data_IF_580305418247
#
_entry.id   IF_580305418247
#
_cell.length_a   1.000
_cell.length_b   1.000
_cell.length_c   1.000
_cell.angle_alpha   90.00
_cell.angle_beta   90.00
_cell.angle_gamma   90.00
#
_symmetry.space_group_name_H-M   'P 1'
#
loop_
_entity.id
_entity.type
_entity.pdbx_description
1 polymer ?
#
# COMPACT_ATOMS: atom_id res chain seq x y z
N UNK A 1 35.18 -41.34 -24.01
CA UNK A 1 35.87 -41.44 -22.62
C UNK A 1 35.65 -40.00 -21.65
N UNK A 2 36.00 -40.14 -20.65
CA UNK A 2 35.64 -40.01 -19.39
C UNK A 2 34.53 -40.14 -19.38
N UNK A 3 33.76 -40.85 -17.99
CA UNK A 3 32.47 -41.52 -16.88
C UNK A 3 32.17 -40.29 -16.06
N UNK A 4 31.51 -39.84 -15.80
CA UNK A 4 30.81 -39.24 -14.29
C UNK A 4 30.51 -40.37 -13.24
N UNK A 5 31.27 -39.92 -12.19
CA UNK A 5 31.35 -40.86 -10.65
C UNK A 5 29.77 -40.51 -10.37
N UNK A 6 29.18 -41.86 -9.45
CA UNK A 6 28.16 -41.39 -8.34
C UNK A 6 28.61 -41.14 -7.11
N UNK A 7 28.26 -40.50 -6.11
CA UNK A 7 28.15 -40.84 -4.31
C UNK A 7 27.22 -40.19 -4.02
N UNK A 8 26.53 -42.10 -4.12
CA UNK A 8 25.70 -42.43 -2.98
C UNK A 8 26.03 -42.65 -1.42
N UNK A 9 25.83 -41.98 -0.24
CA UNK A 9 26.57 -42.56 1.00
C UNK A 9 25.12 -42.26 1.20
N UNK A 10 25.10 -43.51 2.12
CA UNK A 10 24.28 -44.07 3.37
C UNK A 10 25.25 -45.37 3.86
N UNK A 11 25.04 -46.22 4.56
CA UNK A 11 24.28 -45.92 5.94
C UNK A 11 24.90 -46.18 7.36
N UNK A 12 23.75 -46.67 8.78
CA UNK A 12 23.96 -47.62 9.25
C UNK A 12 24.53 -46.29 10.69
N UNK A 13 23.61 -46.43 11.84
CA UNK A 13 23.30 -46.85 12.99
C UNK A 13 24.49 -47.80 13.68
N UNK A 14 23.68 -47.64 15.23
CA UNK A 14 24.17 -48.37 16.22
C UNK A 14 26.10 -48.13 17.21
N UNK A 15 26.03 -47.72 18.47
CA UNK A 15 26.27 -48.37 19.33
C UNK A 15 25.78 -47.91 20.67
N UNK A 16 25.44 -48.63 21.24
CA UNK A 16 24.62 -48.48 22.78
C UNK A 16 25.36 -48.53 24.04
N UNK A 17 25.32 -47.89 25.18
CA UNK A 17 25.59 -48.07 26.39
C UNK A 17 24.98 -47.57 27.13
N UNK A 18 24.36 -48.79 28.40
CA UNK A 18 24.29 -48.35 29.38
C UNK A 18 24.35 -47.99 30.87
N UNK A 19 24.51 -47.18 31.30
CA UNK A 19 24.68 -47.43 33.20
C UNK A 19 23.56 -46.93 33.82
N UNK A 20 23.38 -48.12 34.99
CA UNK A 20 22.53 -48.14 36.09
C UNK A 20 23.21 -47.42 37.49
N UNK A 21 22.59 -46.59 38.02
CA UNK A 21 23.06 -46.59 39.50
C UNK A 21 22.07 -45.48 40.10
N UNK A 22 21.63 -46.80 41.29
CA UNK A 22 20.14 -46.05 42.04
C UNK A 22 20.62 -45.20 43.10
N UNK A 23 19.15 -44.77 43.91
CA UNK A 23 19.34 -44.39 45.01
C UNK A 23 19.52 -43.58 45.68
N UNK A 24 18.64 -42.40 46.00
CA UNK A 24 18.57 -41.90 47.24
C UNK A 24 17.17 -41.35 47.30
N UNK A 25 16.38 -41.67 48.59
CA UNK A 25 15.27 -40.97 49.15
C UNK A 25 16.10 -39.24 49.63
N UNK A 26 15.58 -38.34 49.66
CA UNK A 26 15.23 -36.80 50.37
C UNK A 26 14.46 -36.02 49.76
N UNK A 27 13.45 -35.59 50.80
CA UNK A 27 12.75 -34.54 51.33
C UNK A 27 12.27 -33.21 50.07
N UNK A 28 11.39 -33.24 49.92
CA UNK A 28 10.74 -32.06 49.23
C UNK A 28 10.70 -30.72 50.77
N UNK A 29 11.32 -29.97 49.80
CA UNK A 29 10.98 -28.05 50.40
C UNK A 29 9.56 -27.63 49.34
N UNK A 30 8.89 -26.81 50.16
CA UNK A 30 8.08 -26.17 49.34
C UNK A 30 8.57 -25.38 48.85
N UNK A 31 7.75 -25.08 47.28
CA UNK A 31 8.43 -23.77 46.59
C UNK A 31 7.60 -22.87 46.76
N UNK A 32 8.24 -21.82 47.97
CA UNK A 32 7.92 -20.73 48.14
C UNK A 32 8.64 -19.84 46.75
N UNK A 33 7.13 -18.94 46.66
CA UNK A 33 7.83 -18.01 45.37
C UNK A 33 7.98 -18.39 44.11
N UNK A 34 6.56 -18.17 43.44
CA UNK A 34 6.38 -17.99 41.97
C UNK A 34 6.44 -16.55 41.83
N UNK A 35 7.52 -16.34 40.89
CA UNK A 35 7.20 -14.75 40.56
C UNK A 35 6.06 -14.88 39.50
N UNK A 36 5.08 -13.60 40.20
CA UNK A 36 3.86 -13.46 39.40
C UNK A 36 3.81 -12.88 37.93
N UNK A 37 3.71 -13.87 37.64
CA UNK A 37 3.41 -14.06 35.82
C UNK A 37 2.49 -12.78 35.38
N UNK A 38 3.26 -11.74 35.55
CA UNK A 38 2.55 -10.39 35.14
C UNK A 38 2.72 -10.36 33.77
N UNK A 39 1.28 -10.14 32.99
CA UNK A 39 0.98 -11.06 31.87
C UNK A 39 1.77 -10.01 30.84
N UNK A 40 2.56 -10.23 30.11
CA UNK A 40 3.72 -9.82 29.20
C UNK A 40 2.69 -8.34 28.73
N UNK A 41 2.96 -7.71 28.38
CA UNK A 41 2.21 -6.49 27.46
C UNK A 41 2.56 -6.91 26.12
N UNK A 42 1.70 -6.84 25.23
CA UNK A 42 1.42 -7.44 23.87
C UNK A 42 2.85 -6.96 23.68
N UNK A 43 3.46 -7.55 22.66
CA UNK A 43 4.74 -7.47 21.72
C UNK A 43 4.31 -6.15 21.05
N UNK A 44 5.27 -4.98 21.43
CA UNK A 44 5.50 -3.72 20.21
C UNK A 44 3.90 -3.66 19.42
N UNK A 45 2.96 -3.48 19.94
CA UNK A 45 1.60 -2.87 18.63
C UNK A 45 2.59 -1.93 17.87
N UNK A 46 2.99 -2.50 16.87
CA UNK A 46 3.65 -1.75 15.53
C UNK A 46 2.58 -1.00 14.92
N UNK A 47 3.12 0.35 15.84
CA UNK A 47 1.94 1.42 15.35
C UNK A 47 2.15 1.77 13.56
N UNK A 48 0.63 0.74 13.16
CA UNK A 48 0.73 1.36 11.94
C UNK A 48 0.85 2.55 11.41
N UNK A 49 1.54 2.72 10.00
CA UNK A 49 1.93 4.01 9.73
C UNK A 49 0.65 4.81 9.52
N UNK A 50 0.59 5.75 10.21
CA UNK A 50 -0.60 7.33 10.52
C UNK A 50 -0.42 7.72 8.73
N UNK A 51 -1.69 7.67 8.22
CA UNK A 51 -1.79 8.65 6.83
C UNK A 51 -1.48 9.71 7.13
N UNK A 52 -0.42 10.34 6.87
CA UNK A 52 -0.28 11.62 7.25
C UNK A 52 -1.02 12.47 6.15
N UNK A 53 -1.56 13.26 6.26
CA UNK A 53 -2.41 13.80 5.19
C UNK A 53 -1.40 14.93 3.81
N UNK A 54 -1.51 14.33 2.80
CA UNK A 54 -0.48 14.74 1.95
C UNK A 54 -0.65 16.34 1.51
N UNK A 55 -0.11 16.72 1.18
CA UNK A 55 0.18 18.30 0.92
C UNK A 55 1.39 18.88 -0.53
N UNK A 56 1.25 18.78 -1.23
CA UNK A 56 1.81 18.81 -2.62
C UNK A 56 2.47 19.13 -2.38
N UNK A 57 3.95 19.34 -2.38
CA UNK A 57 5.34 20.16 -2.15
C UNK A 57 5.12 21.54 -2.52
N UNK A 58 4.65 21.85 -3.97
CA UNK A 58 4.24 22.87 -4.55
C UNK A 58 3.04 23.21 -5.93
N UNK A 59 2.26 23.35 -5.46
CA UNK A 59 1.12 23.44 -6.74
C UNK A 59 1.81 24.62 -7.70
N UNK A 60 2.00 24.95 -9.04
CA UNK A 60 2.73 25.68 -9.79
C UNK A 60 0.72 25.81 -10.47
N UNK A 61 0.04 26.93 -9.66
CA UNK A 61 -1.19 27.33 -10.08
C UNK A 61 -1.28 27.39 -11.87
N UNK A 62 0.05 28.46 -11.85
CA UNK A 62 -0.08 28.98 -13.06
C UNK A 62 -0.06 27.46 -14.59
N UNK A 63 0.70 27.00 -14.32
CA UNK A 63 0.66 26.22 -15.10
C UNK A 63 -0.30 24.92 -15.03
N UNK A 64 -0.96 24.78 -13.94
CA UNK A 64 -2.28 24.22 -13.65
C UNK A 64 -3.23 24.76 -14.43
N UNK A 65 -3.79 25.71 -14.64
CA UNK A 65 -4.51 26.56 -14.98
C UNK A 65 -4.22 26.54 -16.83
N UNK A 66 -2.87 26.85 -16.76
CA UNK A 66 -2.82 26.53 -18.60
C UNK A 66 -2.69 25.10 -19.16
N UNK A 67 -2.54 23.67 -17.79
CA UNK A 67 -2.87 23.03 -18.38
C UNK A 67 -4.44 22.29 -19.00
N UNK A 68 -5.31 23.16 -18.11
CA UNK A 68 -6.76 23.02 -18.09
C UNK A 68 -7.07 23.61 -19.60
N UNK A 69 -6.88 25.00 -19.70
CA UNK A 69 -6.78 25.45 -20.38
C UNK A 69 -6.72 24.56 -22.36
N UNK A 70 -5.33 24.02 -22.35
CA UNK A 70 -4.83 23.04 -23.54
C UNK A 70 -6.09 21.73 -23.09
N UNK A 71 -6.15 21.11 -21.97
CA UNK A 71 -7.16 20.64 -22.23
C UNK A 71 -8.49 20.92 -22.96
N UNK A 72 -9.16 21.80 -22.35
CA UNK A 72 -10.28 22.51 -22.87
C UNK A 72 -10.14 22.96 -24.71
N UNK A 73 -8.45 23.53 -25.04
CA UNK A 73 -8.38 23.54 -26.39
C UNK A 73 -8.08 22.70 -27.42
N UNK A 74 -7.32 21.40 -26.64
CA UNK A 74 -7.42 20.26 -27.62
C UNK A 74 -8.74 20.09 -28.36
N UNK A 75 -8.22 19.81 -29.59
CA UNK A 75 -8.71 19.03 -30.75
C UNK A 75 -8.89 17.33 -30.46
N UNK A 76 -10.75 17.13 -30.41
CA UNK A 76 -10.85 15.90 -30.36
C UNK A 76 -9.48 14.47 -30.60
N UNK A 77 -9.42 14.75 -31.51
CA UNK A 77 -8.10 13.38 -32.05
C UNK A 77 -6.88 13.62 -30.92
N UNK A 78 -6.67 14.63 -31.13
CA UNK A 78 -5.15 15.04 -30.09
C UNK A 78 -5.66 14.49 -28.61
N UNK A 79 -6.88 15.20 -27.86
CA UNK A 79 -7.46 14.73 -26.75
C UNK A 79 -7.73 13.36 -26.32
N UNK A 80 -8.59 12.62 -26.89
CA UNK A 80 -8.41 11.16 -27.07
C UNK A 80 -6.99 10.66 -26.96
N UNK A 81 -6.03 10.85 -28.01
CA UNK A 81 -4.88 9.98 -27.73
C UNK A 81 -4.28 10.62 -26.31
N UNK A 82 -4.18 11.57 -26.10
CA UNK A 82 -3.38 12.26 -25.15
C UNK A 82 -3.49 11.78 -23.69
N UNK A 83 -5.31 11.79 -23.75
CA UNK A 83 -6.10 11.34 -22.38
C UNK A 83 -5.86 9.28 -22.00
N UNK A 84 -5.43 8.59 -23.64
CA UNK A 84 -5.03 7.32 -23.55
C UNK A 84 -4.10 7.14 -22.92
N UNK A 85 -3.33 7.80 -23.44
CA UNK A 85 -1.36 7.72 -23.03
C UNK A 85 -1.22 7.81 -21.69
N UNK A 86 -1.97 9.48 -21.19
CA UNK A 86 -1.17 9.82 -20.09
C UNK A 86 -1.84 8.05 -19.07
N UNK A 87 -3.21 7.59 -19.27
CA UNK A 87 -3.89 6.80 -18.76
C UNK A 87 -3.27 5.64 -18.24
N UNK A 88 -2.71 5.50 -19.54
CA UNK A 88 -2.17 3.43 -19.71
C UNK A 88 -0.73 3.27 -19.76
N UNK A 89 -0.38 4.36 -20.16
CA UNK A 89 1.31 4.30 -20.91
C UNK A 89 2.55 4.98 -19.31
N UNK A 90 2.09 6.38 -19.42
CA UNK A 90 2.42 6.94 -18.03
C UNK A 90 2.77 6.32 -16.99
N UNK A 91 1.51 5.56 -16.80
CA UNK A 91 1.60 5.02 -14.64
C UNK A 91 2.96 3.97 -14.86
N UNK A 92 3.64 3.79 -16.18
CA UNK A 92 4.56 2.58 -16.05
C UNK A 92 5.78 2.65 -17.05
N UNK A 93 5.69 4.23 -17.17
CA UNK A 93 6.96 4.77 -17.37
C UNK A 93 7.67 5.61 -16.37
N UNK A 94 9.34 6.21 -16.31
CA UNK A 94 9.69 6.40 -15.66
C UNK A 94 9.34 8.58 -16.28
N UNK A 95 9.20 9.45 -14.90
CA UNK A 95 8.56 10.62 -15.82
C UNK A 95 10.49 10.95 -16.37
N UNK A 96 10.00 11.06 -17.47
CA UNK A 96 10.88 11.78 -18.13
C UNK A 96 10.10 12.90 -19.34
N UNK A 97 10.42 14.07 -18.99
CA UNK A 97 10.29 15.35 -20.38
C UNK A 97 10.74 14.62 -22.00
N UNK A 98 11.99 14.82 -21.85
CA UNK A 98 12.73 14.15 -23.18
C UNK A 98 12.39 13.27 -23.74
N UNK A 99 12.06 11.50 -23.08
CA UNK A 99 11.25 11.02 -23.32
C UNK A 99 9.75 10.58 -24.49
N UNK A 100 9.08 11.59 -22.52
CA UNK A 100 7.76 11.97 -23.74
C UNK A 100 7.81 12.58 -25.36
N UNK A 101 8.78 14.13 -25.23
CA UNK A 101 8.69 14.47 -26.43
C UNK A 101 8.94 14.24 -27.27
N UNK A 102 9.93 13.08 -27.37
CA UNK A 102 10.19 11.97 -28.51
C UNK A 102 9.18 11.18 -28.94
N UNK A 103 8.34 10.70 -28.25
CA UNK A 103 6.79 10.13 -28.09
C UNK A 103 6.09 10.91 -28.94
N UNK A 104 5.65 12.18 -28.52
CA UNK A 104 4.45 12.89 -29.40
C UNK A 104 5.97 13.74 -30.55
N UNK A 105 7.29 13.69 -30.88
CA UNK A 105 7.40 13.96 -32.33
C UNK A 105 7.16 12.86 -33.01
N UNK A 106 6.88 11.28 -32.69
CA UNK A 106 7.06 10.40 -33.55
C UNK A 106 5.56 10.34 -34.02
N UNK A 107 4.31 10.96 -33.33
CA UNK A 107 3.41 10.74 -32.79
C UNK A 107 2.22 11.78 -33.85
N UNK A 108 2.92 13.09 -33.63
CA UNK A 108 2.74 14.50 -34.50
C UNK A 108 3.70 14.71 -35.53
N UNK A 109 4.14 14.50 -35.74
CA UNK A 109 5.86 14.61 -36.45
C UNK A 109 5.63 15.70 -37.70
N UNK A 110 4.27 15.98 -38.26
CA UNK A 110 3.74 17.37 -39.35
C UNK A 110 3.34 18.59 -38.45
N UNK A 111 2.73 18.63 -36.96
CA UNK A 111 2.77 19.72 -36.18
C UNK A 111 3.83 20.47 -35.99
N UNK A 112 3.60 21.62 -35.51
CA UNK A 112 4.89 22.83 -35.04
C UNK A 112 5.36 22.26 -34.11
N UNK A 113 6.74 22.78 -33.23
CA UNK A 113 7.18 22.43 -32.50
C UNK A 113 6.27 23.40 -31.20
N UNK A 114 5.68 24.00 -31.00
CA UNK A 114 4.86 24.93 -30.29
C UNK A 114 3.75 24.08 -29.88
N UNK A 115 3.33 23.59 -31.00
CA UNK A 115 1.91 22.36 -30.62
C UNK A 115 2.72 20.84 -30.06
N UNK A 116 3.49 20.44 -30.72
CA UNK A 116 4.46 19.11 -29.73
C UNK A 116 4.61 19.69 -28.33
N UNK A 117 5.45 20.63 -28.18
CA UNK A 117 5.53 21.17 -26.85
C UNK A 117 4.14 21.08 -26.18
N UNK A 118 3.25 21.86 -26.36
CA UNK A 118 1.88 21.79 -25.68
C UNK A 118 1.53 20.44 -25.55
N UNK A 119 1.23 19.66 -26.52
CA UNK A 119 0.93 18.43 -26.18
C UNK A 119 1.79 18.10 -25.30
N UNK A 120 2.99 17.66 -25.27
CA UNK A 120 3.85 17.08 -24.26
C UNK A 120 3.34 17.92 -22.68
N UNK A 121 3.23 19.18 -22.62
CA UNK A 121 2.53 19.73 -21.80
C UNK A 121 1.46 18.69 -21.08
N UNK A 122 0.69 18.76 -22.27
CA UNK A 122 -0.79 18.55 -21.67
C UNK A 122 -0.55 16.82 -20.94
N UNK A 123 0.11 16.01 -21.84
CA UNK A 123 0.07 14.67 -21.36
C UNK A 123 0.77 14.90 -19.75
N UNK A 124 1.56 15.38 -19.14
CA UNK A 124 2.24 15.56 -17.81
C UNK A 124 0.81 15.81 -17.63
N UNK A 125 -0.05 16.92 -17.87
CA UNK A 125 -0.83 17.71 -16.80
C UNK A 125 -2.13 16.55 -16.51
N UNK A 126 -2.44 16.05 -17.98
CA UNK A 126 -3.45 15.11 -18.20
C UNK A 126 -2.74 13.70 -16.74
N UNK A 127 -2.13 13.09 -16.81
CA UNK A 127 -1.39 12.18 -15.76
C UNK A 127 -1.59 12.84 -14.35
N UNK A 128 -0.81 14.04 -14.18
CA UNK A 128 -1.32 14.35 -13.14
C UNK A 128 -2.38 14.14 -12.72
N UNK A 129 -3.59 14.55 -13.24
CA UNK A 129 -4.81 14.28 -12.66
C UNK A 129 -5.54 13.14 -12.23
N UNK A 130 -4.75 12.10 -13.60
CA UNK A 130 -5.02 10.58 -13.07
C UNK A 130 -4.65 10.10 -11.83
N UNK A 131 -3.21 10.60 -11.32
CA UNK A 131 -2.52 9.84 -10.80
C UNK A 131 -3.08 10.63 -8.83
N UNK A 132 -3.57 11.94 -9.05
CA UNK A 132 -4.13 12.53 -8.31
C UNK A 132 -5.20 12.00 -7.56
N UNK A 133 -6.26 12.22 -8.73
CA UNK A 133 -7.54 11.57 -8.82
C UNK A 133 -7.11 9.55 -8.19
N UNK A 134 -6.17 9.01 -8.62
CA UNK A 134 -6.11 7.55 -7.71
C UNK A 134 -5.76 7.62 -6.27
N UNK A 135 -5.08 8.66 -6.23
CA UNK A 135 -4.29 8.91 -4.87
C UNK A 135 -5.27 9.00 -3.92
N UNK A 136 -6.48 10.25 -4.11
CA UNK A 136 -7.54 10.57 -3.31
C UNK A 136 -8.55 9.47 -3.04
N UNK A 137 -8.74 8.49 -4.25
CA UNK A 137 -9.55 6.78 -4.24
C UNK A 137 -8.91 6.20 -3.26
N UNK A 138 -7.22 5.91 -3.16
CA UNK A 138 -6.79 5.08 -2.46
C UNK A 138 -6.48 5.54 -0.84
N UNK A 139 -6.24 6.71 -0.89
CA UNK A 139 -6.92 7.56 0.74
C UNK A 139 -7.97 7.02 1.30
N UNK A 140 -8.86 7.26 0.88
CA UNK A 140 -10.38 7.16 1.15
C UNK A 140 -10.52 5.74 1.79
N UNK A 141 -10.05 4.53 0.18
CA UNK A 141 -10.07 3.29 0.52
C UNK A 141 -9.35 2.72 1.86
N UNK A 142 -7.93 3.29 1.90
CA UNK A 142 -7.32 3.33 3.26
C UNK A 142 -8.22 3.42 4.52
N UNK A 143 -8.80 5.15 4.76
CA UNK A 143 -9.59 5.47 5.78
C UNK A 143 -10.40 4.63 6.38
N UNK A 144 -11.54 3.74 5.17
CA UNK A 144 -12.75 2.49 5.18
C UNK A 144 -11.86 1.55 6.10
N UNK A 145 -10.79 0.92 5.42
CA UNK A 145 -9.78 -0.25 6.54
C UNK A 145 -9.70 0.12 7.23
N UNK A 146 -9.47 1.51 8.24
CA UNK A 146 -9.22 2.00 9.27
C UNK A 146 -10.65 1.73 10.06
N UNK A 147 -11.70 2.62 9.63
CA UNK A 147 -12.79 2.10 10.15
C UNK A 147 -13.26 0.96 10.04
N UNK A 148 -12.89 -0.25 9.55
CA UNK A 148 -13.39 -1.43 9.34
C UNK A 148 -12.48 -2.31 10.75
N UNK A 149 -11.38 -1.45 10.80
CA UNK A 149 -10.57 -2.09 11.82
C UNK A 149 -10.83 -1.70 13.15
N UNK A 150 -11.38 -0.55 13.42
CA UNK A 150 -11.84 0.04 14.70
C UNK A 150 -12.97 -0.95 14.76
N UNK A 151 -13.76 -0.75 14.13
CA UNK A 151 -15.16 -2.09 14.26
C UNK A 151 -15.53 -3.08 14.81
N UNK A 152 -14.14 -3.91 14.09
CA UNK A 152 -13.71 -5.21 14.15
C UNK A 152 -13.33 -5.36 15.71
N UNK A 153 -12.24 -4.36 16.01
CA UNK A 153 -11.70 -4.68 17.13
C UNK A 153 -12.93 -4.18 18.68
N UNK A 154 -13.69 -3.44 17.98
CA UNK A 154 -14.63 -2.96 19.18
C UNK A 154 -15.37 -4.12 19.21
N UNK A 155 -16.06 -5.12 18.26
CA UNK A 155 -17.02 -6.05 18.23
C UNK A 155 -16.20 -6.92 19.66
N UNK A 156 -14.63 -7.69 18.76
CA UNK A 156 -13.81 -8.32 20.43
C UNK A 156 -13.68 -8.11 20.91
N UNK A 157 -13.82 -6.77 21.53
CA UNK A 157 -13.87 -5.85 23.05
C UNK A 157 -15.17 -6.03 23.90
N UNK A 158 -16.35 -5.73 22.81
CA UNK A 158 -17.52 -6.66 23.21
C UNK A 158 -17.43 -8.27 23.95
N UNK A 159 -17.09 -8.76 22.71
CA UNK A 159 -16.96 -10.59 23.20
C UNK A 159 -16.53 -10.77 24.58
N UNK A 160 -15.51 -10.12 24.96
CA UNK A 160 -14.21 -10.56 26.01
C UNK A 160 -15.06 -9.97 26.63
N UNK A 161 -15.91 -8.61 26.92
CA UNK A 161 -16.37 -8.02 28.22
C UNK A 161 -17.99 -8.68 28.68
N UNK A 162 -18.61 -9.24 27.58
CA UNK A 162 -19.47 -10.40 27.85
C UNK A 162 -18.86 -11.18 28.55
N UNK A 163 -17.80 -11.80 28.21
CA UNK A 163 -17.10 -13.00 28.23
C UNK A 163 -16.76 -13.19 30.04
N UNK A 164 -16.21 -11.83 30.32
CA UNK A 164 -16.01 -11.38 32.03
C UNK A 164 -17.27 -11.25 32.55
N UNK A 165 -17.91 -10.36 31.58
CA UNK A 165 -19.38 -10.30 32.58
C UNK A 165 -20.05 -11.52 33.18
N UNK A 166 -20.09 -12.27 33.05
CA UNK A 166 -21.04 -13.92 32.91
C UNK A 166 -20.08 -14.80 33.60
N UNK A 167 -18.66 -14.47 33.44
CA UNK A 167 -17.05 -15.35 34.77
C UNK A 167 -17.78 -14.92 35.93
N UNK A 168 -17.85 -13.32 36.43
CA UNK A 168 -17.91 -12.73 37.55
C UNK A 168 -19.23 -12.63 37.93
N UNK A 169 -20.64 -13.24 37.07
CA UNK A 169 -22.16 -13.02 37.79
C UNK A 169 -22.27 -14.35 38.41
N UNK A 170 -22.40 -14.90 39.58
CA UNK A 170 -22.77 -16.07 40.03
C UNK A 170 -23.87 -16.85 39.20
N UNK A 171 -24.53 -16.09 38.50
CA UNK A 171 -26.02 -16.20 38.19
C UNK A 171 -26.20 -16.90 36.81
N UNK A 172 -25.33 -17.16 36.09
CA UNK A 172 -25.05 -17.43 34.90
C UNK A 172 -23.72 -18.25 34.36
N UNK A 173 -23.48 -19.37 34.66
CA UNK A 173 -22.57 -20.40 34.10
C UNK A 173 -22.77 -20.44 32.83
N UNK A 174 -22.04 -19.54 31.91
CA UNK A 174 -21.43 -20.06 30.62
C UNK A 174 -21.17 -21.38 29.86
N UNK A 175 -22.20 -21.77 29.09
CA UNK A 175 -22.30 -23.02 28.55
C UNK A 175 -20.81 -23.27 27.53
N UNK A 176 -20.44 -24.58 27.80
CA UNK A 176 -19.29 -25.14 26.60
C UNK A 176 -19.44 -24.76 25.50
N UNK A 177 -20.71 -24.90 24.94
CA UNK A 177 -21.13 -24.52 23.18
C UNK A 177 -20.63 -23.34 23.04
N UNK A 178 -21.46 -22.40 23.96
CA UNK A 178 -21.14 -20.75 23.52
C UNK A 178 -19.66 -19.90 24.04
N UNK A 179 -18.88 -20.87 24.52
CA UNK A 179 -17.66 -20.53 24.55
C UNK A 179 -16.74 -20.96 23.86
N UNK A 180 -16.92 -22.16 22.96
CA UNK A 180 -16.34 -22.64 21.70
C UNK A 180 -17.10 -21.79 20.58
N UNK A 181 -18.45 -21.42 20.76
CA UNK A 181 -18.31 -20.38 19.65
C UNK A 181 -17.68 -18.90 19.67
N UNK A 182 -17.53 -18.34 20.61
CA UNK A 182 -17.19 -16.92 21.06
C UNK A 182 -15.23 -16.98 20.31
N UNK A 183 -15.09 -18.30 21.06
CA UNK A 183 -13.61 -18.39 20.85
C UNK A 183 -13.57 -18.73 19.25
N UNK A 184 -14.29 -19.29 18.42
CA UNK A 184 -14.40 -19.33 16.54
C UNK A 184 -14.67 -17.76 16.45
N UNK A 185 -15.55 -17.27 16.58
CA UNK A 185 -15.52 -15.89 16.20
C UNK A 185 -14.06 -14.90 16.72
N UNK A 186 -13.80 -14.84 17.68
CA UNK A 186 -12.94 -14.31 18.09
C UNK A 186 -11.76 -14.76 16.82
N UNK A 187 -11.20 -16.06 17.19
CA UNK A 187 -10.14 -16.29 16.16
C UNK A 187 -10.92 -16.10 14.65
N UNK A 188 -11.64 -15.58 14.09
CA UNK A 188 -12.50 -14.85 12.52
C UNK A 188 -11.90 -14.07 12.49
N UNK A 189 -12.13 -13.14 13.83
CA UNK A 189 -12.40 -11.38 13.50
C UNK A 189 -10.90 -10.90 13.96
N UNK A 190 -9.79 -11.71 14.45
CA UNK A 190 -8.20 -11.67 14.37
C UNK A 190 -7.82 -12.21 13.37
N UNK A 191 -8.34 -13.12 12.20
CA UNK A 191 -7.50 -13.48 10.93
C UNK A 191 -7.88 -11.98 9.64
N UNK A 192 -9.61 -11.89 10.18
CA UNK A 192 -9.32 -10.77 9.49
C UNK A 192 -9.07 -9.67 9.43
N UNK A 193 -8.71 -8.89 11.35
CA UNK A 193 -7.69 -8.09 11.04
C UNK A 193 -6.20 -8.03 10.39
N UNK A 194 -5.93 -9.62 10.50
CA UNK A 194 -4.54 -9.87 10.10
C UNK A 194 -4.36 -9.74 8.74
N UNK A 195 -5.03 -10.05 7.86
CA UNK A 195 -5.73 -9.80 6.26
C UNK A 195 -5.87 -8.21 6.42
N UNK A 196 -6.52 -7.81 6.55
CA UNK A 196 -7.09 -6.38 6.72
C UNK A 196 -5.06 -5.48 6.76
N UNK A 197 -4.49 -5.56 7.98
CA UNK A 197 -3.53 -4.85 8.32
C UNK A 197 -2.28 -5.15 6.83
N UNK A 198 -2.65 -6.44 6.26
CA UNK A 198 -1.66 -6.79 5.13
C UNK A 198 -2.06 -5.90 4.14
N UNK A 199 -3.34 -5.97 3.50
CA UNK A 199 -3.79 -4.91 2.23
C UNK A 199 -3.37 -3.70 2.79
N UNK A 200 -3.98 -3.15 3.69
CA UNK A 200 -3.55 -1.75 4.57
C UNK A 200 -2.18 -1.16 3.77
N UNK A 201 -0.91 -2.00 4.46
CA UNK A 201 0.34 -1.73 4.01
C UNK A 201 0.55 -2.24 2.60
N UNK A 202 0.02 -2.92 2.19
CA UNK A 202 0.10 -2.79 0.76
C UNK A 202 -0.62 -1.46 -0.36
N UNK A 203 -1.97 -1.17 0.30
CA UNK A 203 -2.40 0.13 -0.14
C UNK A 203 -1.65 1.26 0.26
N UNK A 204 -0.77 1.47 1.44
CA UNK A 204 -0.28 2.65 1.83
C UNK A 204 1.45 2.93 0.95
N UNK A 205 1.62 1.74 1.01
CA UNK A 205 2.80 1.82 -0.15
C UNK A 205 2.47 2.07 -1.61
N UNK A 206 1.70 1.97 -1.81
CA UNK A 206 1.09 2.23 -3.44
C UNK A 206 0.66 3.98 -3.31
N UNK A 207 -0.06 4.01 -1.97
CA UNK A 207 -0.29 5.58 -2.00
C UNK A 207 1.15 6.44 -1.57
N UNK A 208 1.43 6.15 -0.78
CA UNK A 208 2.87 6.80 -1.43
C UNK A 208 3.57 6.89 -2.67
N UNK A 209 3.95 5.85 -3.91
CA UNK A 209 4.21 5.53 -4.79
C UNK A 209 3.44 6.72 -5.56
N UNK A 210 1.69 6.99 -5.30
CA UNK A 210 1.56 8.05 -6.41
C UNK A 210 1.81 9.41 -6.02
N UNK A 211 1.77 9.74 -4.48
CA UNK A 211 2.17 10.81 -4.18
C UNK A 211 3.80 10.88 -4.88
N UNK A 212 4.53 10.55 -4.78
CA UNK A 212 6.05 10.23 -5.07
C UNK A 212 5.90 10.73 -6.62
N UNK A 213 5.07 10.40 -7.59
CA UNK A 213 4.86 10.45 -9.08
C UNK A 213 4.08 12.08 -9.40
N UNK A 214 2.69 12.05 -8.36
CA UNK A 214 2.41 13.10 -8.21
C UNK A 214 3.22 14.72 -7.94
N UNK A 215 3.88 14.67 -7.29
CA UNK A 215 5.27 15.55 -6.63
C UNK A 215 5.81 15.72 -8.06
N UNK A 216 6.22 14.51 -8.60
CA UNK A 216 7.40 14.44 -10.18
C UNK A 216 6.47 15.38 -10.94
N UNK A 217 5.38 14.89 -11.37
CA UNK A 217 4.82 15.44 -12.42
C UNK A 217 4.35 17.39 -12.05
N UNK A 218 3.78 17.25 -11.10
CA UNK A 218 4.28 19.00 -10.69
C UNK A 218 5.72 19.66 -10.91
N UNK A 219 6.22 18.91 -10.79
CA UNK A 219 8.01 19.26 -10.92
C UNK A 219 8.17 19.70 -12.28
N UNK A 220 7.59 18.29 -12.70
CA UNK A 220 7.96 18.31 -14.55
C UNK A 220 7.34 19.98 -15.09
N UNK A 221 6.05 19.74 -14.62
CA UNK A 221 5.16 20.98 -15.30
C UNK A 221 5.65 22.12 -14.77
N UNK A 222 6.35 22.45 -13.25
CA UNK A 222 6.53 23.66 -13.52
C UNK A 222 8.17 24.03 -14.10
N UNK A 223 8.57 22.95 -14.67
CA UNK A 223 9.62 23.41 -14.99
C UNK A 223 9.24 23.51 -16.96
N UNK A 224 8.21 22.90 -17.62
CA UNK A 224 8.03 22.72 -18.77
C UNK A 224 7.03 23.72 -19.22
N UNK A 225 6.61 24.28 -18.49
CA UNK A 225 5.85 25.51 -17.95
C UNK A 225 6.57 26.59 -18.16
N UNK A 226 7.45 27.01 -17.54
CA UNK A 226 8.51 28.31 -17.69
C UNK A 226 8.99 28.47 -19.61
N UNK A 227 8.92 27.32 -20.33
CA UNK A 227 9.30 26.67 -21.63
C UNK A 227 7.79 27.36 -22.51
N UNK A 228 6.79 27.51 -22.06
CA UNK A 228 5.54 27.72 -22.87
C UNK A 228 5.67 29.16 -22.40
N UNK A 229 6.52 29.97 -21.98
CA UNK A 229 6.24 31.33 -22.21
C UNK A 229 5.97 31.86 -24.07
N UNK A 230 4.69 32.39 -24.07
CA UNK A 230 4.67 33.49 -24.78
C UNK A 230 3.59 31.73 -26.17
N UNK A 231 3.16 30.91 -25.90
CA UNK A 231 2.83 30.26 -26.25
C UNK A 231 1.42 29.84 -25.95
N UNK A 232 0.34 30.64 -27.22
CA UNK A 232 -1.28 30.05 -26.36
C UNK A 232 -1.34 28.72 -26.01
N UNK A 233 -2.42 28.63 -25.26
CA UNK A 233 -3.43 27.51 -25.01
C UNK A 233 -4.39 26.87 -26.32
N UNK A 234 -4.23 27.49 -27.11
CA UNK A 234 -5.34 27.44 -28.71
C UNK A 234 -4.22 26.97 -30.04
N UNK A 235 -2.95 26.88 -29.54
CA UNK A 235 -1.42 26.25 -30.23
C UNK A 235 -1.90 25.31 -30.87
N UNK A 236 -2.68 23.94 -30.03
CA UNK A 236 -3.45 23.10 -30.10
C UNK A 236 -4.70 22.63 -31.48
N UNK A 237 -5.71 23.73 -31.50
CA UNK A 237 -6.86 23.86 -32.56
C UNK A 237 -5.91 24.02 -33.90
N UNK A 238 -4.73 24.18 -34.23
CA UNK A 238 -4.40 24.07 -35.34
C UNK A 238 -3.53 22.37 -36.03
N UNK A 239 -3.83 21.86 -34.73
CA UNK A 239 -3.55 19.89 -35.57
C UNK A 239 -4.47 19.59 -36.00
N UNK A 240 -3.98 18.28 -37.04
CA UNK A 240 -5.18 18.31 -37.78
C UNK A 240 -5.33 16.53 -37.28
#
# INVERSE_FOLDING_TARGET
MSPQRPLNILPSLLCATLSLAGAAFAQSPAPQNAPSRQPASPPNAQRDPKIEEWKPSTLPADALAFGAALEESAPPKVKKWSESYAKKTMPKQSIDPRATMTVVDQQFPRDSDEARDAVTFLLFYLAYKEEDNGQRQLAARIRRMDDEAYDITRRMEIIRGNEQNLLASTRRTISQQEMIRNDDEMQQLDQRLRSMSEDRKVKVAQLETLRKRVDAYLKVMGVTHSRMTGIAPTVLRSMQ
#
